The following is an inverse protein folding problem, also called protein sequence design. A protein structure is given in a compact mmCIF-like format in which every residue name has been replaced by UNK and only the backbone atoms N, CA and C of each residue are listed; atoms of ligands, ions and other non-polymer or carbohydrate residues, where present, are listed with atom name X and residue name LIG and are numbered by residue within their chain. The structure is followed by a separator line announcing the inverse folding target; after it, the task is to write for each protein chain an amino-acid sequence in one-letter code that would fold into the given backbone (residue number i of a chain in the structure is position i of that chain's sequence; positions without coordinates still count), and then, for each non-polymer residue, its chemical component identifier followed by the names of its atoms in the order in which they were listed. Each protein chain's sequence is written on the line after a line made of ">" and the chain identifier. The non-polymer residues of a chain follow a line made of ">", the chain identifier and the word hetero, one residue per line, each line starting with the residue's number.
data_IF_368203350990
#
_entry.id   IF_368203350990
#
_cell.length_a   1.000
_cell.length_b   1.000
_cell.length_c   1.000
_cell.angle_alpha   90.00
_cell.angle_beta   90.00
_cell.angle_gamma   90.00
#
_symmetry.space_group_name_H-M   'P 1'
#
loop_
_entity.id
_entity.type
_entity.pdbx_description
1 polymer ?
#
# COMPACT_ATOMS: atom_id res chain seq x y z
N UNK A 1 -21.01 11.31 -9.03
CA UNK A 1 -20.08 11.84 -9.82
C UNK A 1 -18.90 11.62 -8.67
N UNK A 2 -18.10 10.94 -9.06
CA UNK A 2 -16.67 10.87 -7.73
C UNK A 2 -16.12 11.55 -8.61
N UNK A 3 -15.25 12.52 -8.21
CA UNK A 3 -14.61 13.34 -8.45
C UNK A 3 -13.20 12.70 -8.48
N UNK A 4 -12.36 12.49 -9.52
CA UNK A 4 -10.74 12.20 -8.96
C UNK A 4 -10.29 13.34 -8.56
N UNK A 5 -10.23 13.38 -7.04
CA UNK A 5 -9.13 13.81 -6.12
C UNK A 5 -8.07 13.25 -6.82
N UNK A 6 -6.95 14.52 -6.93
CA UNK A 6 -5.57 14.08 -7.13
C UNK A 6 -5.12 13.67 -5.76
N UNK A 7 -4.41 12.43 -5.37
CA UNK A 7 -3.89 12.03 -3.90
C UNK A 7 -2.75 13.00 -4.25
N UNK A 8 -2.11 13.68 -3.01
CA UNK A 8 -1.23 14.28 -3.03
C UNK A 8 0.07 12.92 -2.20
N UNK A 9 0.90 12.22 -3.03
CA UNK A 9 1.62 11.28 -3.02
C UNK A 9 3.27 12.16 -2.59
N UNK A 10 3.93 11.61 -1.26
CA UNK A 10 5.54 11.92 -1.20
C UNK A 10 5.78 10.93 -0.97
N UNK A 11 7.16 10.93 -2.21
CA UNK A 11 8.51 9.84 -1.75
C UNK A 11 9.81 10.53 -2.25
N UNK A 12 10.51 9.50 -1.75
CA UNK A 12 11.86 9.42 -2.14
C UNK A 12 12.70 7.95 -2.76
N UNK A 13 14.02 7.88 -2.70
CA UNK A 13 14.54 6.57 -3.05
C UNK A 13 14.17 5.45 -2.41
N UNK A 14 13.76 5.37 -0.87
CA UNK A 14 13.22 4.57 -0.08
C UNK A 14 12.17 4.56 0.79
N UNK A 15 11.69 5.37 0.52
CA UNK A 15 10.34 5.69 1.22
C UNK A 15 9.39 6.51 0.52
N UNK A 16 7.90 5.61 0.64
CA UNK A 16 6.82 6.62 0.25
C UNK A 16 5.81 6.64 1.42
N UNK A 17 5.00 7.61 0.90
CA UNK A 17 3.49 8.11 1.87
C UNK A 17 2.55 8.78 0.66
N UNK A 18 1.55 7.42 0.89
CA UNK A 18 0.45 7.66 0.18
C UNK A 18 -1.11 7.67 0.60
N UNK A 19 -1.17 9.16 1.08
CA UNK A 19 -2.70 9.33 1.34
C UNK A 19 -4.00 8.90 0.64
N UNK A 20 -4.80 7.43 1.53
CA UNK A 20 -5.87 6.69 0.72
C UNK A 20 -6.86 7.37 1.32
N UNK A 21 -8.07 7.57 0.37
CA UNK A 21 -9.64 7.98 0.52
C UNK A 21 -10.36 7.08 2.14
N UNK A 22 -9.76 5.95 2.59
CA UNK A 22 -10.07 5.57 3.15
C UNK A 22 -8.86 5.07 4.57
N UNK A 23 -7.87 6.03 4.56
CA UNK A 23 -6.47 5.12 5.36
C UNK A 23 -5.06 5.67 4.84
N UNK A 24 -4.03 5.67 5.17
CA UNK A 24 -2.97 5.24 4.55
C UNK A 24 -1.84 4.43 4.38
N UNK A 25 -0.93 4.70 3.59
CA UNK A 25 -0.11 3.65 3.42
C UNK A 25 1.11 3.95 3.17
N UNK A 26 2.66 3.27 4.12
CA UNK A 26 3.32 3.78 4.24
C UNK A 26 4.73 2.94 3.59
N UNK A 27 5.38 3.12 2.77
CA UNK A 27 6.29 2.53 2.60
C UNK A 27 8.01 2.00 2.70
N UNK A 28 8.78 1.15 3.40
CA UNK A 28 10.03 1.53 3.31
C UNK A 28 10.73 0.72 2.46
N UNK A 29 11.30 0.91 1.85
CA UNK A 29 12.62 -0.10 1.05
C UNK A 29 13.88 -0.16 1.98
N UNK A 30 14.44 -1.46 1.69
CA UNK A 30 15.48 -1.61 2.39
C UNK A 30 16.73 -2.87 1.91
N UNK A 31 17.08 -3.04 2.00
CA UNK A 31 18.53 -4.01 1.67
C UNK A 31 17.58 -5.13 1.49
N UNK A 32 16.68 -5.94 1.80
CA UNK A 32 16.25 -7.43 2.28
C UNK A 32 14.80 -7.33 1.86
N UNK A 33 14.13 -5.91 1.07
CA UNK A 33 12.94 -5.84 0.36
C UNK A 33 11.99 -4.48 0.73
N UNK A 34 11.01 -4.76 0.49
CA UNK A 34 9.74 -3.49 1.25
C UNK A 34 8.84 -3.99 1.90
N UNK A 35 8.95 -3.09 3.24
CA UNK A 35 7.95 -3.44 3.96
C UNK A 35 6.91 -2.09 3.86
N UNK A 36 5.70 -2.88 4.02
CA UNK A 36 4.20 -1.86 3.83
C UNK A 36 3.52 -2.07 4.40
N UNK A 37 2.95 -0.89 5.29
CA UNK A 37 2.41 -0.51 6.88
C UNK A 37 1.20 0.01 5.91
N UNK A 38 -0.16 -0.58 6.52
CA UNK A 38 -1.21 0.15 6.06
C UNK A 38 -1.95 0.44 7.29
N UNK A 39 -2.61 1.72 7.60
CA UNK A 39 -3.51 2.31 8.44
C UNK A 39 -4.90 2.61 7.99
N UNK A 40 -6.01 2.32 8.75
CA UNK A 40 -7.40 3.04 8.46
C UNK A 40 -7.85 2.91 9.79
N UNK A 41 -8.80 3.95 10.23
CA UNK A 41 -9.09 4.29 11.57
C UNK A 41 -10.47 2.89 11.99
N UNK A 42 -10.83 2.22 10.94
CA UNK A 42 -11.88 1.20 10.94
C UNK A 42 -11.45 -0.18 10.17
N UNK A 43 -12.18 -1.14 11.50
CA UNK A 43 -11.49 -2.80 10.75
C UNK A 43 -11.69 -2.97 9.66
N UNK A 44 -13.45 -2.24 8.72
CA UNK A 44 -13.80 -2.54 7.73
C UNK A 44 -13.09 -1.99 6.57
N UNK A 45 -12.04 -1.14 6.80
CA UNK A 45 -11.28 -0.33 5.98
C UNK A 45 -10.19 -1.11 5.35
N UNK A 46 -9.75 -1.71 6.68
CA UNK A 46 -8.25 -2.26 6.75
C UNK A 46 -8.40 -3.80 5.84
N UNK A 47 -9.02 -4.51 5.68
CA UNK A 47 -9.33 -5.16 4.28
C UNK A 47 -9.13 -4.84 3.34
N UNK A 48 -10.05 -4.17 2.92
CA UNK A 48 -10.00 -2.92 1.49
C UNK A 48 -8.78 -2.32 1.71
N UNK A 49 -8.14 -1.96 2.14
CA UNK A 49 -6.81 -1.43 2.13
C UNK A 49 -5.45 -2.62 1.75
N UNK A 50 -5.62 -3.37 2.45
CA UNK A 50 -4.78 -4.51 2.27
C UNK A 50 -4.89 -4.95 0.84
N UNK A 51 -6.15 -5.07 0.25
CA UNK A 51 -6.34 -5.59 -1.08
C UNK A 51 -6.19 -4.53 -1.93
N UNK A 52 -6.30 -3.74 -2.06
CA UNK A 52 -6.08 -2.43 -2.91
C UNK A 52 -4.74 -2.36 -3.19
N UNK A 53 -3.83 -2.00 -1.88
CA UNK A 53 -2.74 -1.73 -2.08
C UNK A 53 -1.79 -3.38 -2.93
N UNK A 54 -2.65 -4.49 -2.32
CA UNK A 54 -1.63 -6.09 -2.85
C UNK A 54 -2.03 -5.76 -4.56
N UNK A 55 -3.11 -5.59 -4.99
CA UNK A 55 -3.69 -5.90 -6.24
C UNK A 55 -2.61 -5.04 -7.25
N UNK A 56 -2.35 -3.64 -6.45
CA UNK A 56 -1.77 -2.74 -7.46
C UNK A 56 0.14 -3.10 -7.04
N UNK A 57 0.70 -3.68 -6.14
CA UNK A 57 1.93 -4.36 -6.40
C UNK A 57 2.13 -5.51 -6.88
N UNK A 58 1.04 -6.22 -6.80
CA UNK A 58 1.09 -7.93 -8.00
C UNK A 58 0.89 -7.66 -9.07
N UNK A 59 0.62 -6.01 -10.09
CA UNK A 59 0.41 -5.61 -11.09
C UNK A 59 2.28 -5.36 -11.62
N UNK A 60 2.66 -4.73 -10.78
CA UNK A 60 4.16 -4.78 -11.01
C UNK A 60 5.20 -5.77 -10.67
N UNK A 61 4.80 -6.94 -9.98
CA UNK A 61 5.67 -7.88 -9.02
C UNK A 61 5.71 -9.11 -10.43
N UNK A 62 4.94 -9.17 -11.17
CA UNK A 62 5.11 -10.25 -12.02
C UNK A 62 6.34 -11.32 -12.55
N UNK A 63 7.26 -10.19 -12.33
CA UNK A 63 8.90 -11.13 -13.04
C UNK A 63 8.93 -11.73 -11.24
N UNK A 64 8.33 -11.61 -10.22
CA UNK A 64 9.25 -11.82 -9.08
C UNK A 64 8.51 -13.05 -8.45
N UNK A 65 7.25 -13.90 -9.11
CA UNK A 65 6.61 -15.32 -8.64
C UNK A 65 5.85 -14.93 -7.30
N UNK A 66 5.48 -13.49 -7.18
CA UNK A 66 4.89 -13.02 -6.15
C UNK A 66 3.52 -12.91 -6.25
N UNK A 67 2.61 -14.21 -5.41
CA UNK A 67 1.29 -14.49 -6.08
C UNK A 67 0.24 -13.96 -4.70
N UNK A 68 0.67 -13.84 -3.84
CA UNK A 68 0.36 -13.21 -2.60
C UNK A 68 0.93 -12.14 -1.35
N UNK A 69 0.54 -10.92 -1.00
CA UNK A 69 1.31 -10.52 0.30
C UNK A 69 0.65 -11.18 1.55
N UNK A 70 1.63 -11.40 2.54
CA UNK A 70 1.43 -11.66 3.87
C UNK A 70 1.24 -10.51 5.04
N UNK A 71 0.19 -10.38 5.24
CA UNK A 71 -0.24 -9.16 6.05
C UNK A 71 -0.17 -9.63 7.16
N UNK A 72 0.95 -8.84 8.26
CA UNK A 72 1.23 -9.06 9.70
C UNK A 72 0.09 -8.34 10.67
N UNK A 73 -0.19 -8.44 11.96
CA UNK A 73 -0.69 -7.09 12.73
C UNK A 73 0.04 -6.86 13.25
N UNK A 74 0.10 -5.71 13.74
CA UNK A 74 0.98 -4.79 14.70
C UNK A 74 0.48 -4.13 15.99
#
# INVERSE_FOLDING_TARGET
>A
MQSHARLTVTFDETTAHIPLPIGECRMIANETGLDITVETENLGGLAKLEDVVAEHLLRFAFREDVQTLAWTRG
#
